data_IF_016959580690
#
_entry.id   IF_016959580690
#
_cell.length_a   1.000
_cell.length_b   1.000
_cell.length_c   1.000
_cell.angle_alpha   90.00
_cell.angle_beta   90.00
_cell.angle_gamma   90.00
#
_symmetry.space_group_name_H-M   'P 1'
#
loop_
_entity.id
_entity.type
_entity.pdbx_description
1 polymer ?
#
# COMPACT_ATOMS: atom_id res chain seq x y z
N UNK A 1 -3.52 5.36 -26.13
CA UNK A 1 -1.98 5.36 -26.31
C UNK A 1 -1.22 3.92 -25.72
N UNK A 2 -1.51 2.69 -25.86
CA UNK A 2 -1.52 1.19 -25.31
C UNK A 2 0.70 1.18 -25.33
N UNK A 3 0.28 0.45 -24.21
CA UNK A 3 2.37 0.66 -24.06
C UNK A 3 2.66 -0.63 -24.61
N UNK A 4 3.72 -0.69 -25.20
CA UNK A 4 4.71 -1.31 -25.73
C UNK A 4 4.19 -3.13 -24.98
N UNK A 5 4.34 -3.71 -25.81
CA UNK A 5 4.69 -5.46 -25.44
C UNK A 5 5.45 -5.97 -24.65
N UNK A 6 6.78 -5.08 -24.74
CA UNK A 6 8.19 -5.38 -24.11
C UNK A 6 8.52 -4.78 -22.72
N UNK A 7 7.60 -4.27 -22.12
CA UNK A 7 7.94 -3.72 -21.14
C UNK A 7 7.63 -4.71 -19.25
N UNK A 8 6.80 -5.65 -19.82
CA UNK A 8 6.68 -6.71 -18.65
C UNK A 8 8.01 -7.83 -18.62
N UNK A 9 9.07 -7.68 -19.53
CA UNK A 9 9.92 -8.33 -19.15
C UNK A 9 10.93 -7.76 -17.99
N UNK A 10 10.71 -6.51 -18.35
CA UNK A 10 11.91 -5.70 -17.31
C UNK A 10 11.30 -5.52 -15.71
N UNK A 11 10.48 -6.07 -15.70
CA UNK A 11 9.35 -5.76 -14.56
C UNK A 11 9.72 -7.23 -13.30
N UNK A 12 10.01 -8.08 -14.14
CA UNK A 12 10.89 -9.14 -13.05
C UNK A 12 9.67 -10.25 -12.95
N UNK A 13 8.24 -10.12 -13.37
CA UNK A 13 7.67 -11.15 -13.56
C UNK A 13 6.69 -11.50 -14.64
N UNK A 14 6.37 -12.94 -15.12
CA UNK A 14 6.05 -13.81 -16.14
C UNK A 14 4.40 -13.00 -16.76
N UNK A 15 3.97 -12.26 -17.31
CA UNK A 15 2.43 -12.27 -17.64
C UNK A 15 2.59 -13.54 -19.00
N UNK A 16 0.84 -13.47 -18.52
CA UNK A 16 0.18 -14.78 -19.29
C UNK A 16 0.08 -14.16 -20.90
N UNK A 17 0.36 -14.73 -21.81
CA UNK A 17 0.54 -14.54 -23.51
C UNK A 17 -0.83 -13.05 -23.68
N UNK A 18 -1.88 -13.63 -22.68
CA UNK A 18 -3.04 -12.68 -23.27
C UNK A 18 -3.11 -11.14 -22.09
N UNK A 19 -2.33 -11.15 -20.95
CA UNK A 19 -2.54 -10.35 -20.24
C UNK A 19 -1.65 -8.85 -20.21
N UNK A 20 -2.61 -7.74 -20.30
CA UNK A 20 -2.21 -6.48 -20.70
C UNK A 20 -1.73 -5.79 -19.17
N UNK A 21 -0.93 -4.87 -18.87
CA UNK A 21 -0.82 -4.09 -18.00
C UNK A 21 -1.53 -3.00 -18.54
N UNK A 22 -2.70 -2.65 -17.14
CA UNK A 22 -3.46 -1.36 -17.45
C UNK A 22 -2.81 -0.46 -16.44
N UNK A 23 -2.16 -0.75 -15.18
CA UNK A 23 -2.01 0.32 -14.85
C UNK A 23 -0.41 -0.03 -13.75
N UNK A 24 0.62 0.95 -13.75
CA UNK A 24 1.96 0.62 -12.69
C UNK A 24 2.17 1.77 -11.84
N UNK A 25 2.42 1.77 -10.76
CA UNK A 25 2.73 2.76 -9.95
C UNK A 25 3.65 2.49 -8.59
N UNK A 26 4.20 3.21 -8.04
CA UNK A 26 5.05 3.17 -6.72
C UNK A 26 4.07 4.52 -5.91
N UNK A 27 4.38 3.59 -4.61
CA UNK A 27 3.63 4.57 -3.53
C UNK A 27 4.65 6.10 -3.29
N UNK A 28 3.92 6.96 -2.83
CA UNK A 28 4.58 7.79 -3.05
C UNK A 28 5.26 7.81 -1.12
N UNK A 29 6.30 8.17 -0.98
CA UNK A 29 7.40 7.75 0.18
C UNK A 29 6.92 9.00 1.29
N UNK A 30 6.32 10.10 0.79
CA UNK A 30 6.13 11.00 2.10
C UNK A 30 4.59 10.66 2.71
N UNK A 31 3.72 10.54 1.72
CA UNK A 31 2.52 10.11 2.20
C UNK A 31 2.69 8.87 2.97
N UNK A 32 3.31 7.65 2.53
CA UNK A 32 3.54 6.38 3.27
C UNK A 32 3.90 6.89 4.67
N UNK A 33 5.24 7.91 5.10
CA UNK A 33 5.47 8.43 6.15
C UNK A 33 4.30 8.72 7.20
N UNK A 34 3.78 9.94 6.22
CA UNK A 34 2.51 10.41 7.52
C UNK A 34 1.39 9.64 7.24
N UNK A 35 0.75 8.81 6.26
CA UNK A 35 -0.35 8.12 6.92
C UNK A 35 -0.17 6.58 7.05
N UNK A 36 1.24 6.18 7.29
CA UNK A 36 1.84 4.68 7.33
C UNK A 36 1.78 4.85 8.92
N UNK A 37 3.17 5.48 8.80
CA UNK A 37 4.30 5.83 9.96
C UNK A 37 3.65 7.12 10.67
N UNK A 38 2.84 7.32 10.63
CA UNK A 38 2.08 8.18 11.34
C UNK A 38 3.03 9.60 12.11
N UNK A 39 4.76 9.86 11.15
CA UNK A 39 5.12 11.15 11.63
C UNK A 39 4.65 11.95 12.45
N UNK A 40 3.96 12.68 12.35
CA UNK A 40 3.49 13.70 12.62
C UNK A 40 2.85 13.45 13.97
N UNK A 41 2.47 12.21 14.63
CA UNK A 41 1.72 12.25 15.64
C UNK A 41 3.37 11.87 16.47
N UNK A 42 4.19 11.13 16.17
CA UNK A 42 5.37 11.05 16.44
C UNK A 42 6.22 12.19 16.63
N UNK A 43 6.07 12.91 15.60
CA UNK A 43 7.16 14.32 16.26
C UNK A 43 6.33 15.50 17.22
N UNK A 44 5.16 15.19 17.27
CA UNK A 44 4.28 15.76 18.20
C UNK A 44 4.74 15.63 19.61
N UNK A 45 4.53 14.08 19.80
CA UNK A 45 4.96 13.22 21.07
C UNK A 45 6.74 13.79 21.42
N UNK A 46 7.44 13.52 20.73
CA UNK A 46 8.69 13.93 20.84
C UNK A 46 8.76 15.40 21.24
N UNK A 47 8.18 16.33 20.62
CA UNK A 47 8.10 17.54 20.72
C UNK A 47 7.41 17.84 22.13
N UNK A 48 6.46 17.08 22.78
CA UNK A 48 6.10 17.19 24.28
C UNK A 48 6.86 17.26 24.62
N UNK A 49 7.51 15.95 24.58
CA UNK A 49 8.51 15.34 25.73
C UNK A 49 9.98 16.20 25.85
N UNK A 50 10.26 16.92 24.81
CA UNK A 50 11.18 18.21 25.03
C UNK A 50 10.82 19.50 25.72
N UNK A 51 9.72 20.14 25.33
CA UNK A 51 9.40 21.32 25.78
C UNK A 51 8.89 20.43 27.67
N UNK A 52 8.31 19.75 28.06
CA UNK A 52 8.50 19.01 29.24
C UNK A 52 9.99 19.23 29.94
N UNK A 53 10.94 18.66 29.18
CA UNK A 53 12.49 18.41 29.32
C UNK A 53 13.41 19.60 29.65
N UNK A 54 12.87 20.90 28.72
CA UNK A 54 13.46 22.04 28.93
C UNK A 54 13.04 22.87 29.85
N UNK A 55 11.89 22.42 30.71
CA UNK A 55 10.65 23.04 31.61
C UNK A 55 11.92 22.59 32.89
N UNK A 56 11.98 21.06 33.25
CA UNK A 56 12.57 20.72 33.81
C UNK A 56 14.01 21.41 34.13
N UNK A 57 14.79 21.77 33.02
CA UNK A 57 16.32 22.19 32.96
C UNK A 57 16.14 23.33 33.40
N UNK A 58 15.35 24.51 32.63
CA UNK A 58 14.99 25.73 33.83
C UNK A 58 14.79 25.72 34.98
N UNK A 59 14.22 24.85 35.62
CA UNK A 59 13.58 25.10 37.04
C UNK A 59 14.90 24.66 38.12
N UNK A 60 15.70 23.49 37.32
CA UNK A 60 16.79 22.88 38.08
C UNK A 60 17.96 23.68 37.51
N UNK A 61 18.50 24.52 37.20
CA UNK A 61 19.48 25.15 36.45
C UNK A 61 20.62 24.09 35.92
N UNK A 62 19.72 23.12 35.39
CA UNK A 62 20.86 22.29 35.05
C UNK A 62 21.44 22.76 33.77
N UNK A 63 22.66 22.36 32.91
CA UNK A 63 23.74 23.05 31.97
C UNK A 63 22.14 22.52 30.61
N UNK A 64 22.37 23.11 29.75
CA UNK A 64 21.91 23.06 28.35
C UNK A 64 22.09 22.08 27.41
N UNK A 65 23.26 21.06 27.74
CA UNK A 65 23.73 20.24 27.56
C UNK A 65 22.45 18.91 27.35
N UNK A 66 22.45 19.16 28.51
CA UNK A 66 21.29 18.00 29.05
C UNK A 66 20.09 17.56 28.18
N UNK A 67 19.46 18.64 27.17
CA UNK A 67 18.68 18.83 26.14
C UNK A 67 19.32 18.10 24.56
N UNK A 68 20.43 18.44 24.32
CA UNK A 68 21.20 17.78 23.28
C UNK A 68 20.73 16.69 23.00
N UNK A 69 20.89 15.96 24.25
CA UNK A 69 21.22 14.34 23.71
C UNK A 69 19.68 13.52 23.61
N UNK A 70 18.61 14.06 24.30
CA UNK A 70 17.02 13.59 23.90
C UNK A 70 16.84 14.19 22.45
N UNK A 71 17.25 15.61 22.27
CA UNK A 71 16.96 16.39 20.70
C UNK A 71 17.26 15.28 19.62
N UNK A 72 18.56 15.19 19.98
CA UNK A 72 19.65 14.20 18.88
C UNK A 72 18.83 13.00 18.63
N UNK A 73 18.47 12.30 19.82
CA UNK A 73 17.31 10.93 20.11
C UNK A 73 16.46 10.84 19.05
N UNK A 74 15.63 11.87 19.34
CA UNK A 74 14.49 12.31 18.78
C UNK A 74 14.39 12.18 17.19
N UNK A 75 15.40 13.25 17.01
CA UNK A 75 15.94 13.39 15.39
C UNK A 75 16.39 12.53 14.70
N UNK A 76 17.31 11.69 15.34
CA UNK A 76 17.97 9.85 15.03
C UNK A 76 16.45 9.21 14.56
N UNK A 77 15.59 9.21 15.59
CA UNK A 77 14.44 8.07 15.29
C UNK A 77 13.38 8.15 14.31
N UNK A 78 13.34 9.81 14.43
CA UNK A 78 12.17 10.01 12.97
C UNK A 78 12.83 10.15 12.00
N UNK A 79 14.31 10.87 11.76
CA UNK A 79 15.20 10.00 10.88
C UNK A 79 15.29 9.13 9.70
N UNK A 80 15.79 7.77 10.97
CA UNK A 80 15.43 6.49 10.80
C UNK A 80 13.74 5.57 10.57
N UNK A 81 12.14 6.38 10.92
CA UNK A 81 11.38 6.01 10.15
C UNK A 81 11.02 6.40 8.92
N UNK A 82 11.79 7.82 8.32
CA UNK A 82 11.70 8.66 7.26
C UNK A 82 12.69 7.75 6.17
N UNK A 83 13.71 6.96 6.78
CA UNK A 83 14.01 6.79 5.57
C UNK A 83 13.64 5.17 5.49
N UNK A 84 13.38 4.56 6.45
CA UNK A 84 12.33 3.13 6.50
C UNK A 84 11.08 3.19 4.87
N UNK A 85 10.22 4.39 5.49
CA UNK A 85 9.58 4.83 4.55
C UNK A 85 9.92 5.12 3.04
N UNK A 86 11.16 5.25 3.38
CA UNK A 86 11.71 5.96 1.70
C UNK A 86 12.00 4.52 1.29
N UNK A 87 12.54 3.73 1.87
CA UNK A 87 13.24 2.52 1.60
C UNK A 87 11.97 1.69 1.03
N UNK A 88 10.74 1.52 1.68
CA UNK A 88 9.24 0.93 0.94
C UNK A 88 9.03 1.34 0.02
N UNK A 89 8.97 2.63 0.24
CA UNK A 89 8.73 3.48 -1.37
C UNK A 89 9.32 2.95 -2.18
N UNK A 90 10.60 3.03 -2.44
CA UNK A 90 11.71 2.53 -3.29
C UNK A 90 11.09 1.04 -3.90
N UNK A 91 10.93 0.18 -3.02
CA UNK A 91 11.09 -0.79 -3.42
C UNK A 91 9.72 -1.69 -3.48
N UNK A 92 8.65 -0.81 -3.27
CA UNK A 92 7.71 -1.24 -3.42
C UNK A 92 7.31 -0.93 -5.25
N UNK A 93 6.32 -2.02 -5.99
CA UNK A 93 5.41 -1.55 -7.10
C UNK A 93 4.53 -2.39 -7.14
N UNK A 94 3.03 -1.62 -7.57
CA UNK A 94 2.32 -2.56 -7.85
C UNK A 94 1.53 -2.24 -9.05
N UNK A 95 1.14 -3.41 -10.14
CA UNK A 95 0.74 -3.48 -10.96
C UNK A 95 -0.63 -3.69 -11.18
N UNK A 96 -1.43 -3.34 -11.89
CA UNK A 96 -2.67 -4.15 -12.28
C UNK A 96 -3.04 -4.34 -13.75
N UNK A 97 -2.80 -5.20 -13.87
CA UNK A 97 -3.39 -6.26 -15.43
C UNK A 97 -4.69 -6.45 -15.17
N UNK A 98 -5.47 -6.81 -17.18
CA UNK A 98 -6.34 -7.18 -17.11
C UNK A 98 -7.02 -8.56 -16.36
N UNK A 99 -6.18 -9.50 -15.54
CA UNK A 99 -6.60 -10.55 -15.00
C UNK A 99 -6.41 -10.39 -13.55
N UNK A 100 -5.47 -9.71 -12.91
CA UNK A 100 -4.93 -9.77 -11.29
C UNK A 100 -4.28 -8.48 -10.92
N UNK A 101 -4.14 -8.03 -9.77
CA UNK A 101 -3.38 -7.07 -8.96
C UNK A 101 -2.24 -7.75 -8.53
N UNK A 102 -0.84 -6.98 -9.24
CA UNK A 102 0.83 -7.68 -8.29
C UNK A 102 1.36 -6.45 -7.68
N UNK A 103 1.13 -7.37 -6.19
CA UNK A 103 2.14 -6.34 -5.47
C UNK A 103 3.68 -6.63 -5.52
N UNK A 104 4.52 -6.20 -5.51
CA UNK A 104 6.17 -6.18 -5.63
C UNK A 104 6.61 -5.84 -4.07
N UNK A 105 7.16 -6.12 -3.53
CA UNK A 105 7.67 -5.79 -2.31
C UNK A 105 9.06 -6.07 -2.00
N UNK A 106 9.87 -5.36 -0.85
CA UNK A 106 11.27 -6.17 -0.16
C UNK A 106 12.40 -5.58 -0.73
N UNK A 107 13.00 -4.87 0.04
CA UNK A 107 14.26 -4.55 -0.44
C UNK A 107 15.43 -5.63 -0.65
N UNK A 108 14.97 -6.59 0.70
CA UNK A 108 16.24 -7.85 0.59
C UNK A 108 16.16 -8.78 -0.38
N UNK A 109 14.54 -9.26 -0.12
CA UNK A 109 14.14 -10.07 -0.90
C UNK A 109 12.88 -10.01 -1.71
N UNK A 110 13.09 -9.82 -2.75
CA UNK A 110 12.02 -9.69 -3.70
C UNK A 110 10.62 -10.18 -3.15
N UNK A 111 9.46 -9.87 -3.05
CA UNK A 111 8.41 -10.79 -3.00
C UNK A 111 7.59 -10.69 -3.88
N UNK A 112 6.52 -11.35 -4.42
CA UNK A 112 5.47 -11.03 -5.54
C UNK A 112 4.30 -11.65 -4.50
N UNK A 113 2.95 -10.70 -4.38
CA UNK A 113 2.07 -11.22 -4.34
C UNK A 113 1.00 -10.86 -5.39
N UNK A 114 0.29 -12.36 -6.11
CA UNK A 114 -0.52 -12.02 -7.34
C UNK A 114 -1.75 -11.96 -6.95
N UNK A 115 -2.92 -11.23 -6.56
CA UNK A 115 -4.67 -10.99 -6.49
C UNK A 115 -5.23 -11.27 -8.01
N UNK A 116 -5.77 -12.82 -7.98
CA UNK A 116 -6.53 -12.95 -9.52
C UNK A 116 -8.40 -11.45 -8.66
N UNK A 117 -8.47 -11.05 -10.02
CA UNK A 117 -9.81 -10.59 -9.48
C UNK A 117 -10.69 -11.13 -9.29
N UNK A 118 -11.01 -12.50 -9.45
CA UNK A 118 -12.06 -13.68 -8.87
C UNK A 118 -11.66 -13.33 -7.82
N UNK A 119 -10.58 -13.10 -6.46
CA UNK A 119 -10.70 -13.56 -5.38
C UNK A 119 -11.15 -12.03 -5.02
N UNK A 120 -11.00 -11.17 -5.48
CA UNK A 120 -11.74 -9.35 -4.97
C UNK A 120 -13.15 -9.45 -4.90
N UNK A 121 -13.83 -8.93 -4.25
CA UNK A 121 -15.41 -8.90 -3.90
C UNK A 121 -15.34 -7.58 -4.25
N UNK A 122 -14.89 -6.62 -3.20
CA UNK A 122 -14.75 -5.15 -4.00
C UNK A 122 -13.83 -4.06 -3.28
N UNK A 123 -13.94 -3.20 -3.91
CA UNK A 123 -13.02 -2.11 -4.03
C UNK A 123 -13.39 -1.13 -2.72
N UNK A 124 -12.35 -0.57 -1.94
CA UNK A 124 -12.81 0.78 -1.14
C UNK A 124 -11.59 1.60 -1.49
N UNK A 125 -11.75 2.67 -1.83
CA UNK A 125 -11.17 4.19 -1.80
C UNK A 125 -11.32 4.82 -1.07
N UNK A 126 -10.09 5.14 -0.29
CA UNK A 126 -9.66 6.38 1.19
C UNK A 126 -8.98 7.56 0.24
N UNK A 127 -9.26 8.45 0.20
CA UNK A 127 -8.64 9.79 -0.54
C UNK A 127 -8.05 10.28 0.67
N UNK A 128 -6.51 10.96 0.60
CA UNK A 128 -5.71 11.27 1.18
C UNK A 128 -5.93 13.06 0.47
N UNK A 129 -4.78 14.01 0.74
CA UNK A 129 -4.15 15.11 0.42
C UNK A 129 -3.60 14.84 -1.42
N UNK A 130 -3.92 16.13 -2.06
CA UNK A 130 -3.07 15.70 -3.56
C UNK A 130 -3.93 15.19 -4.60
N UNK A 131 -4.39 14.21 -3.88
CA UNK A 131 -5.23 13.25 -5.09
C UNK A 131 -4.44 11.38 -4.58
N UNK A 132 -3.53 11.77 -3.92
CA UNK A 132 -2.74 10.42 -3.11
C UNK A 132 -3.94 9.70 -2.32
N UNK A 133 -3.82 8.70 -2.32
CA UNK A 133 -4.90 7.87 -1.08
C UNK A 133 -4.37 6.24 -1.45
N UNK A 134 -5.03 6.10 -0.78
CA UNK A 134 -5.16 4.29 -0.18
C UNK A 134 -6.50 3.36 -0.92
N UNK A 135 -6.08 2.74 -1.62
CA UNK A 135 -6.95 1.91 -2.37
C UNK A 135 -7.01 0.03 -1.43
N UNK A 136 -7.85 -0.36 -1.13
CA UNK A 136 -7.90 -1.41 -0.12
C UNK A 136 -8.69 -2.74 -0.97
N UNK A 137 -8.30 -3.58 -0.88
CA UNK A 137 -8.75 -4.63 -1.91
C UNK A 137 -10.12 -5.65 -0.55
N UNK A 138 -10.96 -5.81 -0.83
CA UNK A 138 -11.49 -6.50 -0.01
C UNK A 138 -12.17 -8.29 -0.59
N UNK A 139 -10.86 -9.00 -0.06
CA UNK A 139 -11.05 -10.69 -0.56
C UNK A 139 -12.29 -11.15 -0.25
N UNK A 140 -12.35 -12.03 -1.02
CA UNK A 140 -13.69 -13.29 -0.51
C UNK A 140 -13.29 -13.92 0.38
N UNK A 141 -14.22 -14.39 1.50
CA UNK A 141 -13.38 -15.26 2.27
C UNK A 141 -12.94 -16.00 2.63
N UNK A 142 -13.07 -16.87 1.25
CA UNK A 142 -12.39 -18.12 1.16
C UNK A 142 -10.97 -17.93 0.82
N UNK A 143 -10.16 -17.00 1.03
CA UNK A 143 -8.49 -16.83 0.73
C UNK A 143 -8.13 -16.10 1.75
N UNK A 144 -7.46 -16.49 2.33
CA UNK A 144 -6.98 -15.81 3.23
C UNK A 144 -5.11 -15.90 3.32
N UNK A 145 -4.72 -14.31 3.23
CA UNK A 145 -3.38 -14.35 3.25
C UNK A 145 -2.99 -13.79 4.29
N UNK A 146 -1.76 -14.54 4.93
CA UNK A 146 -1.16 -13.85 6.14
C UNK A 146 -1.09 -12.41 6.56
N UNK A 147 -1.31 -12.02 7.29
CA UNK A 147 -1.34 -10.41 7.35
C UNK A 147 -0.06 -10.12 7.44
N UNK A 148 1.20 -11.13 7.84
CA UNK A 148 2.45 -10.31 8.39
C UNK A 148 3.35 -10.56 7.03
N UNK A 149 2.61 -11.23 5.93
CA UNK A 149 2.93 -11.61 4.49
C UNK A 149 2.74 -10.24 3.99
N UNK A 150 2.09 -9.05 4.52
CA UNK A 150 1.42 -8.12 3.52
C UNK A 150 1.72 -7.00 4.35
N UNK A 151 2.43 -7.27 5.26
CA UNK A 151 2.51 -5.81 6.10
C UNK A 151 3.91 -5.01 4.78
N UNK A 152 3.92 -4.02 4.61
CA UNK A 152 2.95 -2.81 5.67
C UNK A 152 1.82 -2.58 4.51
N UNK A 153 1.57 -3.18 3.78
CA UNK A 153 0.75 -2.82 2.36
C UNK A 153 -1.15 -3.86 3.04
N UNK A 154 -1.32 -3.65 4.04
CA UNK A 154 -2.48 -4.13 4.43
C UNK A 154 -3.17 -2.72 5.50
N UNK A 155 -4.37 -2.92 5.59
CA UNK A 155 -5.13 -1.98 6.31
C UNK A 155 -4.98 -2.27 7.54
N UNK A 156 -4.62 -1.55 8.53
CA UNK A 156 -4.06 -1.98 9.93
C UNK A 156 -5.57 -2.00 10.66
N UNK A 157 -5.17 -2.59 12.24
CA UNK A 157 -6.36 -3.45 13.21
C UNK A 157 -7.39 -4.39 12.09
N UNK A 158 -7.11 -5.10 10.76
CA UNK A 158 -8.06 -6.24 9.93
C UNK A 158 -7.05 -7.39 10.26
N UNK A 159 -6.81 -8.04 11.66
CA UNK A 159 -6.14 -9.01 11.23
C UNK A 159 -6.19 -10.45 11.20
N UNK A 160 -7.92 -10.45 11.42
CA UNK A 160 -9.10 -11.49 11.12
C UNK A 160 -8.85 -11.71 9.36
N UNK A 161 -9.01 -10.62 9.19
CA UNK A 161 -9.70 -10.54 7.53
C UNK A 161 -8.66 -9.64 7.07
N UNK A 162 -7.66 -10.06 6.18
CA UNK A 162 -6.35 -9.35 5.95
C UNK A 162 -6.74 -8.51 4.81
N UNK A 163 -7.07 -7.13 4.62
CA UNK A 163 -7.57 -6.17 3.32
C UNK A 163 -5.90 -5.92 2.51
N UNK A 164 -5.49 -6.88 1.43
CA UNK A 164 -4.28 -6.35 0.41
C UNK A 164 -4.52 -4.43 0.15
N UNK A 165 -3.69 -3.77 0.43
CA UNK A 165 -4.00 -2.39 0.25
C UNK A 165 -2.85 -1.88 -0.73
N UNK A 166 -2.99 -0.47 -1.82
CA UNK A 166 -2.58 -0.10 -2.46
C UNK A 166 -1.85 1.25 -1.46
N UNK A 167 -1.45 1.29 -0.69
CA UNK A 167 -0.80 2.23 -0.26
C UNK A 167 -0.45 3.63 -1.03
N UNK A 168 -0.60 4.50 -0.73
CA UNK A 168 -0.27 6.28 -0.87
C UNK A 168 0.02 5.87 -2.49
N UNK A 169 -0.79 6.26 -3.37
CA UNK A 169 -0.87 5.79 -4.50
C UNK A 169 -1.01 7.35 -5.05
N UNK A 170 -0.69 7.63 -6.77
CA UNK A 170 -1.14 9.06 -6.59
C UNK A 170 -2.25 8.35 -7.67
N UNK A 171 -2.95 9.59 -7.78
CA UNK A 171 -4.19 9.43 -8.43
C UNK A 171 -4.64 8.17 -8.29
N UNK A 172 -5.28 7.91 -7.02
CA UNK A 172 -5.80 6.84 -6.36
C UNK A 172 -7.45 6.47 -6.64
N UNK A 173 -7.74 8.00 -6.62
CA UNK A 173 -9.02 7.67 -7.93
C UNK A 173 -9.38 7.26 -9.08
N UNK A 174 -8.28 6.98 -10.11
CA UNK A 174 -8.33 6.98 -11.35
C UNK A 174 -8.34 5.56 -10.93
N UNK A 175 -7.29 4.85 -10.60
CA UNK A 175 -6.86 3.62 -10.05
C UNK A 175 -8.23 2.94 -9.38
N UNK A 176 -8.86 3.39 -8.71
CA UNK A 176 -9.89 2.73 -8.13
C UNK A 176 -11.20 2.70 -8.91
N UNK A 177 -11.25 3.42 -9.70
CA UNK A 177 -12.17 3.09 -10.90
C UNK A 177 -11.92 2.21 -11.55
N UNK A 178 -10.38 2.55 -12.49
CA UNK A 178 -10.33 1.49 -13.05
C UNK A 178 -10.22 0.26 -12.76
N UNK A 179 -10.19 -0.19 -11.43
CA UNK A 179 -10.05 -1.70 -11.15
C UNK A 179 -11.52 -1.77 -10.58
N UNK A 180 -12.58 -1.14 -10.55
CA UNK A 180 -13.91 -1.27 -10.39
C UNK A 180 -14.46 -1.56 -11.36
N UNK A 181 -14.03 -1.00 -12.30
CA UNK A 181 -14.82 -1.09 -13.99
C UNK A 181 -13.83 -2.91 -14.53
N UNK A 182 -12.88 -3.33 -14.03
CA UNK A 182 -12.03 -4.68 -14.74
C UNK A 182 -12.94 -5.91 -13.89
N UNK A 183 -13.39 -5.35 -12.26
CA UNK A 183 -14.06 -6.25 -11.40
C UNK A 183 -15.32 -6.63 -12.33
N UNK A 184 -16.09 -5.74 -12.34
CA UNK A 184 -17.33 -5.49 -13.52
C UNK A 184 -17.33 -6.29 -14.69
N UNK A 185 -16.54 -6.33 -15.19
CA UNK A 185 -16.51 -6.81 -16.54
C UNK A 185 -16.13 -8.44 -16.56
N UNK A 186 -15.29 -8.35 -15.23
CA UNK A 186 -14.53 -9.88 -15.31
C UNK A 186 -15.90 -10.75 -14.22
N UNK A 187 -16.96 -10.32 -14.31
CA UNK A 187 -17.96 -10.09 -13.15
C UNK A 187 -18.90 -10.60 -14.32
N UNK A 188 -19.32 -10.05 -15.25
CA UNK A 188 -19.84 -10.18 -16.56
C UNK A 188 -19.20 -11.32 -17.30
N UNK A 189 -18.21 -11.42 -17.29
CA UNK A 189 -17.91 -12.42 -18.18
C UNK A 189 -17.95 -13.50 -18.08
N UNK A 190 -18.06 -14.36 -16.44
CA UNK A 190 -18.46 -15.35 -15.72
C UNK A 190 -19.82 -15.58 -15.54
N UNK A 191 -20.62 -14.80 -15.56
CA UNK A 191 -22.43 -14.56 -15.64
C UNK A 191 -22.33 -15.15 -17.18
N UNK A 192 -21.96 -14.61 -18.01
CA UNK A 192 -22.15 -15.34 -20.06
C UNK A 192 -21.62 -16.81 -20.24
N UNK A 193 -20.37 -17.16 -19.42
CA UNK A 193 -19.76 -18.56 -19.07
C UNK A 193 -20.86 -19.45 -18.63
N UNK A 194 -21.39 -18.93 -17.53
CA UNK A 194 -22.10 -19.83 -16.27
C UNK A 194 -23.88 -20.21 -17.58
N UNK A 195 -23.86 -19.13 -18.04
CA UNK A 195 -25.77 -19.50 -18.89
C UNK A 195 -25.89 -20.35 -20.06
N UNK A 196 -24.84 -21.16 -20.20
CA UNK A 196 -24.94 -22.07 -21.28
C UNK A 196 -25.06 -23.35 -21.34
N UNK A 197 -25.08 -23.79 -19.63
CA UNK A 197 -24.39 -25.21 -19.50
C UNK A 197 -25.75 -25.55 -18.76
N UNK A 198 -26.62 -24.94 -18.49
CA UNK A 198 -28.03 -25.35 -18.03
C UNK A 198 -29.25 -25.51 -18.82
N UNK A 199 -28.85 -24.61 -20.29
CA UNK A 199 -30.16 -25.00 -21.35
C UNK A 199 -30.05 -26.49 -21.52
N UNK A 200 -28.77 -27.35 -21.68
CA UNK A 200 -29.24 -28.47 -22.36
C UNK A 200 -29.40 -29.52 -21.47
N UNK A 201 -29.83 -29.68 -20.68
CA UNK A 201 -30.09 -30.88 -19.73
C UNK A 201 -31.69 -30.84 -18.99
N UNK A 202 -32.69 -29.96 -19.63
CA UNK A 202 -34.22 -30.41 -19.66
C UNK A 202 -34.91 -30.55 -20.80
#
# INVERSE_FOLDING_TARGET
MSPPRNQAVHCGFCLDTDEQVLWQGTPSWLSLALGAFHIRVVAFYFAAIEVLGLVGVVRSHAPSAAIILPVAAAALFIGLLCALAFGIARTTTYVVTSHRVIFRYGAALPRSLSIPFRQIASVSLSLGRRQEGDVALQLRSENHVPYVKLWPHVRPWHVRSPKPMLRSIPLAGVVASLLSRELLQNEVGRMQVRSPTESLAA
#
